data_IF_800679967233
#
_entry.id   IF_800679967233
#
_cell.length_a   1.000
_cell.length_b   1.000
_cell.length_c   1.000
_cell.angle_alpha   90.00
_cell.angle_beta   90.00
_cell.angle_gamma   90.00
#
_symmetry.space_group_name_H-M   'P 1'
#
loop_
_entity.id
_entity.type
_entity.pdbx_description
1 polymer ?
#
# COMPACT_ATOMS: atom_id res chain seq x y z
N UNK A 1 0.77 28.13 -10.81
CA UNK A 1 0.62 27.28 -11.49
C UNK A 1 -0.94 26.57 -10.59
N UNK A 2 -1.89 26.57 -11.29
CA UNK A 2 -3.29 26.22 -11.26
C UNK A 2 -3.49 24.76 -10.62
N UNK A 3 -4.16 24.75 -9.28
CA UNK A 3 -4.02 23.46 -8.57
C UNK A 3 -5.49 22.66 -8.90
N UNK A 4 -5.91 22.61 -9.87
CA UNK A 4 -6.90 21.98 -10.17
C UNK A 4 -6.78 20.93 -10.94
N UNK A 5 -6.05 20.47 -11.30
CA UNK A 5 -5.24 19.35 -12.83
C UNK A 5 -5.84 18.63 -12.11
N UNK A 6 -6.75 17.65 -12.75
CA UNK A 6 -7.17 16.25 -12.70
C UNK A 6 -6.45 15.72 -13.40
N UNK A 7 -6.16 14.25 -12.61
CA UNK A 7 -5.33 13.40 -13.54
C UNK A 7 -6.35 12.20 -13.72
N UNK A 8 -6.27 11.26 -15.00
CA UNK A 8 -7.25 10.06 -15.00
C UNK A 8 -6.39 9.20 -15.67
N UNK A 9 -7.02 8.26 -15.16
CA UNK A 9 -6.29 7.06 -14.99
C UNK A 9 -7.35 5.93 -15.03
N UNK A 10 -7.69 4.71 -15.88
CA UNK A 10 -8.39 3.95 -15.96
C UNK A 10 -9.24 3.09 -14.81
N UNK A 11 -7.53 2.93 -13.75
CA UNK A 11 -7.91 2.24 -12.40
C UNK A 11 -6.73 2.83 -10.94
N UNK A 12 -7.35 3.45 -10.00
CA UNK A 12 -6.94 4.09 -9.13
C UNK A 12 -6.62 3.09 -8.11
N UNK A 13 -5.76 2.88 -7.44
CA UNK A 13 -5.29 1.98 -6.43
C UNK A 13 -4.58 2.69 -5.46
N UNK A 14 -5.88 2.67 -4.01
CA UNK A 14 -5.81 3.35 -3.12
C UNK A 14 -4.72 2.30 -1.78
N UNK A 15 -3.71 2.35 -1.25
CA UNK A 15 -2.91 1.50 -0.77
C UNK A 15 -2.11 0.78 -1.35
N UNK A 16 -0.59 1.22 -0.88
CA UNK A 16 0.71 0.41 -1.76
C UNK A 16 1.36 -0.38 -0.51
N UNK A 17 0.10 -1.25 -0.30
CA UNK A 17 0.61 -2.58 0.70
C UNK A 17 0.53 -3.64 -0.50
N UNK A 18 0.70 -4.86 0.53
CA UNK A 18 0.91 -6.34 -0.73
C UNK A 18 -0.93 -6.74 -1.28
N UNK A 19 -1.61 -6.43 -1.04
CA UNK A 19 -2.96 -6.35 -1.95
C UNK A 19 -2.88 -5.32 -3.14
N UNK A 20 -2.52 -4.02 -2.84
CA UNK A 20 -2.35 -2.99 -3.65
C UNK A 20 -1.18 -2.89 -4.66
N UNK A 21 0.17 -3.31 -4.39
CA UNK A 21 1.63 -3.98 -5.17
C UNK A 21 0.84 -5.32 -6.06
N UNK A 22 0.57 -6.46 -5.74
CA UNK A 22 -0.04 -7.19 -6.06
C UNK A 22 -1.04 -7.02 -7.35
N UNK A 23 -2.26 -6.09 -6.96
CA UNK A 23 -2.94 -6.01 -8.15
C UNK A 23 -1.91 -5.20 -9.23
N UNK A 24 -1.74 -4.14 -8.75
CA UNK A 24 -0.91 -3.70 -9.52
C UNK A 24 0.48 -4.23 -10.74
N UNK A 25 0.93 -4.88 -10.37
CA UNK A 25 1.87 -6.06 -11.08
C UNK A 25 0.75 -6.81 -12.10
N UNK A 26 -0.75 -7.24 -11.73
CA UNK A 26 -1.76 -7.78 -12.66
C UNK A 26 -2.10 -6.66 -13.70
N UNK A 27 -2.18 -5.65 -13.17
CA UNK A 27 -2.83 -4.54 -14.43
C UNK A 27 -1.26 -4.10 -15.58
N UNK A 28 -0.34 -4.45 -14.75
CA UNK A 28 1.00 -3.93 -15.59
C UNK A 28 1.10 -5.10 -16.54
N UNK A 29 0.63 -6.40 -16.09
CA UNK A 29 0.84 -7.03 -16.91
C UNK A 29 -0.37 -7.17 -18.40
N UNK A 30 -0.91 -6.40 -17.84
CA UNK A 30 -2.19 -6.71 -18.68
C UNK A 30 -2.24 -4.80 -19.77
N UNK A 31 -1.07 -4.83 -19.33
CA UNK A 31 -0.71 -2.96 -20.18
C UNK A 31 -2.20 -2.06 -20.02
N UNK A 32 -2.63 -1.88 -18.25
CA UNK A 32 -3.34 -0.92 -18.05
C UNK A 32 -3.41 0.42 -17.67
N UNK A 33 -3.57 1.22 -17.50
CA UNK A 33 -3.06 2.54 -17.09
C UNK A 33 -3.64 2.76 -15.45
N UNK A 34 -2.83 2.68 -14.69
CA UNK A 34 -3.01 2.88 -13.26
C UNK A 34 -2.20 3.32 -12.23
N UNK A 35 -2.51 3.83 -11.21
CA UNK A 35 -1.90 4.29 -10.48
C UNK A 35 -1.86 4.06 -8.76
N UNK A 36 -0.94 3.90 -7.91
CA UNK A 36 -1.41 2.99 -6.65
C UNK A 36 -0.62 4.30 -5.69
N UNK A 37 -1.80 4.98 -5.29
CA UNK A 37 -1.55 5.81 -4.26
C UNK A 37 -1.05 5.36 -2.99
N UNK A 38 -0.48 5.56 -1.89
CA UNK A 38 0.02 5.45 -0.69
C UNK A 38 0.24 6.36 0.05
N UNK A 39 -0.63 6.45 1.53
CA UNK A 39 0.04 7.79 2.57
C UNK A 39 1.08 7.59 3.00
N UNK A 40 1.62 6.40 3.32
CA UNK A 40 3.20 5.98 3.35
C UNK A 40 4.37 6.95 2.87
N UNK A 41 5.68 7.67 3.37
CA UNK A 41 6.91 8.08 2.61
C UNK A 41 7.40 7.27 1.78
N UNK A 42 7.20 6.07 1.96
CA UNK A 42 8.01 5.05 1.28
C UNK A 42 7.13 3.67 1.34
N UNK A 43 7.55 2.91 0.17
CA UNK A 43 6.69 1.76 0.14
C UNK A 43 7.12 0.82 1.26
N UNK A 44 6.42 -0.32 1.81
CA UNK A 44 6.84 -1.02 3.07
C UNK A 44 6.88 -0.36 4.40
N UNK A 45 6.72 0.93 4.67
CA UNK A 45 6.59 1.54 6.04
C UNK A 45 5.43 1.14 6.83
N UNK A 46 3.86 0.86 6.62
CA UNK A 46 3.01 -0.28 7.07
C UNK A 46 3.81 -1.29 8.09
N UNK A 47 5.18 -1.56 7.45
CA UNK A 47 5.72 -2.85 8.15
C UNK A 47 6.92 -2.29 9.18
N UNK A 48 7.45 -1.18 8.37
CA UNK A 48 8.58 -0.53 9.17
C UNK A 48 8.17 0.09 10.55
N UNK A 49 7.20 0.62 10.81
CA UNK A 49 6.34 1.19 11.68
C UNK A 49 6.03 0.17 12.78
N UNK A 50 6.21 -1.30 12.61
CA UNK A 50 5.57 -2.18 13.63
C UNK A 50 6.39 -2.08 14.40
N UNK A 51 6.10 -2.92 16.19
CA UNK A 51 7.21 -3.37 17.01
C UNK A 51 8.46 -3.79 16.48
N UNK A 52 9.45 -3.84 17.18
CA UNK A 52 10.44 -4.20 16.49
C UNK A 52 11.18 -5.55 15.90
N UNK A 53 10.34 -6.73 17.54
CA UNK A 53 10.22 -7.89 17.28
C UNK A 53 9.56 -8.57 16.62
N UNK A 54 8.52 -7.74 15.82
CA UNK A 54 7.96 -8.42 14.76
C UNK A 54 8.54 -9.39 13.77
N UNK A 55 7.72 -10.76 13.82
CA UNK A 55 8.41 -11.66 12.96
C UNK A 55 7.01 -11.93 11.99
N UNK A 56 7.01 -12.49 10.94
CA UNK A 56 6.22 -12.85 10.23
C UNK A 56 5.44 -14.01 10.61
N UNK A 57 4.13 -14.53 10.73
CA UNK A 57 3.75 -15.90 10.92
C UNK A 57 3.43 -17.16 10.46
N UNK A 58 4.14 -16.87 8.68
CA UNK A 58 4.27 -17.65 8.28
C UNK A 58 5.63 -17.61 7.30
N UNK A 59 6.33 -19.29 6.98
CA UNK A 59 7.08 -19.11 6.64
C UNK A 59 7.73 -18.77 5.07
N UNK A 60 8.74 -17.84 5.15
CA UNK A 60 9.41 -17.42 3.61
C UNK A 60 8.82 -18.28 2.78
N UNK A 61 8.38 -19.35 2.42
CA UNK A 61 8.19 -19.74 0.78
C UNK A 61 6.61 -19.54 0.84
N UNK A 62 5.61 -18.77 1.61
CA UNK A 62 4.72 -18.43 1.10
C UNK A 62 4.27 -16.86 1.42
N UNK A 63 5.41 -16.00 1.55
CA UNK A 63 5.23 -14.75 1.55
C UNK A 63 5.70 -13.77 0.55
N UNK A 64 6.07 -14.75 -0.72
CA UNK A 64 6.08 -13.92 -1.34
C UNK A 64 4.77 -14.00 -2.26
N UNK A 65 5.06 -12.62 -3.11
CA UNK A 65 4.07 -11.49 -3.89
C UNK A 65 3.93 -12.56 -5.46
N UNK A 66 2.70 -12.41 -6.06
CA UNK A 66 2.63 -12.86 -7.87
C UNK A 66 3.85 -12.32 -8.34
N UNK A 67 4.55 -13.56 -9.35
CA UNK A 67 5.81 -12.84 -9.84
C UNK A 67 6.83 -13.00 -9.24
N UNK A 68 7.05 -12.90 -7.74
CA UNK A 68 8.08 -12.49 -7.15
C UNK A 68 8.27 -13.49 -5.83
N UNK A 69 9.10 -14.58 -5.76
CA UNK A 69 9.47 -15.26 -3.97
C UNK A 69 10.17 -14.15 -3.60
N UNK A 70 9.59 -14.56 -1.77
CA UNK A 70 10.00 -14.26 -1.03
C UNK A 70 11.63 -14.24 -0.73
N UNK A 71 12.76 -13.56 -0.55
CA UNK A 71 14.50 -13.93 -0.54
C UNK A 71 14.99 -13.92 0.62
N UNK A 72 14.13 -15.58 1.12
CA UNK A 72 15.17 -15.74 2.29
C UNK A 72 14.54 -17.28 2.42
N UNK A 73 15.35 -18.12 3.40
CA UNK A 73 14.69 -19.33 3.34
C UNK A 73 13.87 -20.16 4.21
N UNK A 74 13.43 -20.66 2.83
CA UNK A 74 12.29 -21.23 2.67
C UNK A 74 11.03 -21.55 4.09
N UNK A 75 12.16 -21.84 4.59
CA UNK A 75 11.00 -22.56 6.17
C UNK A 75 11.35 -21.42 7.26
N UNK A 76 12.28 -20.19 7.44
CA UNK A 76 12.65 -19.22 8.44
C UNK A 76 11.13 -18.09 8.36
N UNK A 77 11.05 -17.47 9.25
CA UNK A 77 9.68 -16.28 9.54
C UNK A 77 11.01 -15.34 9.38
N UNK A 78 10.22 -13.91 7.93
CA UNK A 78 11.04 -12.88 8.03
C UNK A 78 10.35 -11.97 9.26
N UNK A 79 11.39 -10.96 9.18
CA UNK A 79 11.70 -9.68 10.04
C UNK A 79 10.43 -8.85 9.32
N UNK A 80 9.84 -8.55 9.83
CA UNK A 80 8.88 -6.87 9.63
C UNK A 80 9.86 -5.91 8.26
N UNK A 81 11.11 -5.65 8.68
CA UNK A 81 12.40 -5.00 7.79
C UNK A 81 12.34 -6.09 6.81
N UNK A 82 12.25 -7.39 7.20
CA UNK A 82 12.98 -7.86 5.31
C UNK A 82 11.16 -8.02 4.91
N UNK A 83 10.20 -7.96 5.16
CA UNK A 83 9.45 -7.86 4.61
C UNK A 83 9.12 -6.30 4.09
N UNK A 84 9.16 -5.37 4.45
CA UNK A 84 9.28 -4.12 4.23
C UNK A 84 10.27 -3.95 3.05
N UNK A 85 11.46 -4.29 3.12
CA UNK A 85 12.12 -4.26 2.07
C UNK A 85 11.83 -4.81 1.06
N UNK A 86 11.68 -6.30 1.16
CA UNK A 86 10.79 -6.55 -0.19
C UNK A 86 10.03 -6.22 -0.90
N UNK A 87 8.91 -5.98 -0.55
CA UNK A 87 8.02 -4.59 -0.74
C UNK A 87 8.19 -3.62 -1.68
N UNK A 88 9.14 -2.92 -0.83
CA UNK A 88 9.93 -1.72 -1.81
C UNK A 88 10.72 -2.09 -2.92
N UNK A 89 11.43 -3.27 -3.02
CA UNK A 89 12.10 -4.10 -3.84
C UNK A 89 11.05 -4.94 -5.38
N UNK A 90 9.95 -5.19 -4.63
CA UNK A 90 8.76 -5.63 -5.54
C UNK A 90 8.42 -4.50 -6.55
N UNK A 91 8.13 -3.14 -5.98
CA UNK A 91 7.33 -2.31 -6.72
C UNK A 91 8.44 -1.68 -7.57
N UNK A 92 9.69 -1.85 -7.17
CA UNK A 92 11.06 -0.94 -8.21
C UNK A 92 11.10 -2.35 -8.90
N UNK A 93 11.30 -3.81 -8.83
CA UNK A 93 11.51 -4.41 -10.00
C UNK A 93 10.40 -4.90 -11.08
N UNK A 94 9.15 -4.22 -11.14
CA UNK A 94 8.19 -4.34 -11.60
C UNK A 94 7.54 -2.86 -12.49
N UNK A 95 8.44 -1.82 -11.82
CA UNK A 95 8.42 -0.71 -12.23
C UNK A 95 7.04 -0.18 -12.17
N UNK A 96 6.40 -0.41 -10.78
CA UNK A 96 5.06 0.15 -10.64
C UNK A 96 4.72 1.82 -10.49
N UNK A 97 3.56 1.94 -11.17
CA UNK A 97 3.53 3.72 -10.57
C UNK A 97 3.33 3.94 -8.86
N UNK A 98 3.92 3.75 -7.73
CA UNK A 98 3.56 3.80 -6.47
C UNK A 98 3.45 5.67 -6.37
N UNK A 99 2.68 6.36 -5.42
CA UNK A 99 3.11 7.85 -5.28
C UNK A 99 2.64 7.98 -4.40
N UNK A 100 3.89 7.69 -3.38
CA UNK A 100 4.07 7.64 -2.19
C UNK A 100 3.74 9.36 -0.92
N UNK A 101 3.70 9.39 -0.36
CA UNK A 101 2.88 10.80 0.52
C UNK A 101 1.85 11.06 0.06
N UNK A 102 0.51 10.53 -0.43
CA UNK A 102 -0.73 10.58 -0.84
C UNK A 102 -1.85 10.13 0.20
N UNK A 103 -2.04 10.69 0.97
CA UNK A 103 -3.57 10.36 1.71
C UNK A 103 -4.54 10.66 1.27
N UNK A 104 -5.04 9.37 0.70
CA UNK A 104 -6.68 9.45 0.02
C UNK A 104 -7.33 10.08 1.13
N UNK A 105 -8.15 11.08 1.17
CA UNK A 105 -9.34 11.61 1.89
C UNK A 105 -10.86 11.41 1.75
N UNK A 106 -10.78 11.00 0.16
CA UNK A 106 -12.10 10.63 -0.32
C UNK A 106 -12.32 10.37 -1.65
N UNK A 107 -12.96 9.17 -1.20
CA UNK A 107 -13.45 8.57 -2.74
C UNK A 107 -15.35 8.98 -2.70
N UNK A 108 -15.46 9.23 -3.95
CA UNK A 108 -17.22 9.77 -4.69
C UNK A 108 -17.30 9.37 -6.34
N UNK A 109 -18.01 9.15 -5.97
CA UNK A 109 -18.79 8.62 -7.51
C UNK A 109 -19.27 10.47 -8.26
N UNK A 110 -19.20 10.74 -9.38
CA UNK A 110 -19.26 11.48 -10.38
C UNK A 110 -19.91 10.98 -11.38
N UNK A 111 -21.03 11.14 -11.93
CA UNK A 111 -21.92 10.49 -12.64
C UNK A 111 -21.41 8.81 -13.15
N UNK A 112 -20.78 8.42 -14.01
CA UNK A 112 -20.03 7.16 -14.11
C UNK A 112 -18.98 6.53 -14.35
N UNK A 113 -18.19 7.66 -13.41
CA UNK A 113 -16.70 7.34 -13.02
C UNK A 113 -16.42 7.48 -11.33
N UNK A 114 -15.58 7.24 -11.22
CA UNK A 114 -15.03 7.82 -9.61
C UNK A 114 -14.26 8.95 -9.64
N UNK A 115 -14.22 9.76 -8.48
CA UNK A 115 -13.15 10.74 -8.10
C UNK A 115 -12.66 10.28 -6.50
N UNK A 116 -11.71 10.54 -6.83
CA UNK A 116 -10.56 10.07 -5.51
C UNK A 116 -9.68 11.53 -5.42
N UNK A 117 -9.88 12.11 -4.02
CA UNK A 117 -8.94 13.10 -3.81
C UNK A 117 -8.01 12.87 -2.67
N UNK A 118 -7.25 13.49 -3.02
CA UNK A 118 -5.83 13.62 -1.55
C UNK A 118 -5.17 14.98 -1.51
N UNK A 119 -5.96 15.63 -0.34
CA UNK A 119 -6.06 16.88 -0.28
C UNK A 119 -6.16 17.95 -1.70
N UNK A 120 -5.45 18.59 -2.49
CA UNK A 120 -5.56 19.43 -3.13
C UNK A 120 -5.41 18.34 -4.95
N UNK A 121 -5.05 17.29 -4.46
CA UNK A 121 -5.08 16.64 -5.53
C UNK A 121 -6.14 15.60 -5.92
N UNK A 122 -6.33 15.43 -7.41
CA UNK A 122 -7.95 14.98 -8.02
C UNK A 122 -7.00 13.92 -9.00
N UNK A 123 -8.01 12.66 -8.47
CA UNK A 123 -7.71 11.76 -9.66
C UNK A 123 -9.19 11.19 -9.89
N UNK A 124 -9.53 11.50 -11.45
CA UNK A 124 -10.55 10.53 -11.88
C UNK A 124 -10.48 9.51 -12.85
N UNK A 125 -11.31 8.72 -12.07
CA UNK A 125 -11.05 6.91 -12.83
C UNK A 125 -12.29 6.40 -12.81
N UNK A 126 -12.45 5.25 -13.87
CA UNK A 126 -13.14 4.03 -14.23
C UNK A 126 -13.61 3.16 -13.16
N UNK A 127 -12.27 2.46 -12.85
CA UNK A 127 -12.33 1.85 -11.30
C UNK A 127 -11.09 2.23 -10.63
N UNK A 128 -12.23 1.78 -8.83
CA UNK A 128 -10.89 2.33 -7.65
C UNK A 128 -11.22 0.65 -7.20
N UNK A 129 -9.21 0.24 -6.70
CA UNK A 129 -9.21 -1.23 -5.60
C UNK A 129 -9.14 -0.22 -4.30
N UNK A 130 -9.74 -0.90 -3.31
CA UNK A 130 -9.39 0.01 -1.95
C UNK A 130 -8.69 -1.09 -1.25
N UNK A 131 -7.34 -1.39 -1.31
CA UNK A 131 -6.27 -1.95 -0.86
C UNK A 131 -5.84 -1.10 0.72
N UNK A 132 -6.37 -0.63 1.29
CA UNK A 132 -6.18 0.10 2.61
C UNK A 132 -5.20 -0.87 3.82
N UNK A 133 -5.77 -2.08 4.10
CA UNK A 133 -5.45 -2.46 5.16
C UNK A 133 -6.32 -2.42 6.08
N UNK A 134 -6.00 -2.89 7.27
CA UNK A 134 -7.34 -3.25 8.30
C UNK A 134 -6.28 -2.66 9.56
N UNK A 135 -5.20 -2.39 9.54
CA UNK A 135 -4.03 -2.26 10.65
C UNK A 135 -3.83 -0.34 10.79
N UNK A 136 -4.19 0.55 10.22
CA UNK A 136 -3.50 1.78 10.17
C UNK A 136 -3.76 3.00 11.53
N UNK A 137 -5.09 2.17 12.18
CA UNK A 137 -5.30 3.33 13.42
C UNK A 137 -5.32 2.39 14.34
N UNK A 138 -4.87 2.73 15.30
CA UNK A 138 -4.53 1.98 16.67
C UNK A 138 -6.12 2.04 17.67
N UNK A 139 -6.35 0.85 17.74
CA UNK A 139 -7.53 0.91 18.99
C UNK A 139 -6.66 0.68 20.51
N UNK A 140 -6.79 1.78 21.31
CA UNK A 140 -6.19 2.19 22.39
C UNK A 140 -6.93 1.82 23.31
N UNK A 141 -7.14 0.51 24.63
CA UNK A 141 -7.96 0.45 25.58
C UNK A 141 -7.37 1.66 26.69
N UNK A 142 -8.85 1.86 27.46
CA UNK A 142 -9.05 2.98 27.96
C UNK A 142 -8.06 2.63 29.29
N UNK A 143 -7.82 1.77 29.96
CA UNK A 143 -7.09 1.07 30.63
C UNK A 143 -5.41 1.61 30.37
N UNK A 144 -5.22 1.24 29.32
CA UNK A 144 -4.07 1.63 28.73
C UNK A 144 -3.09 3.33 29.59
N UNK A 145 -4.10 4.22 29.70
CA UNK A 145 -3.35 5.14 30.07
C UNK A 145 -2.95 5.19 31.68
N UNK A 146 -3.09 3.71 32.55
CA UNK A 146 -2.89 3.24 33.86
C UNK A 146 -1.55 2.51 33.88
N UNK A 147 -1.10 2.42 32.70
CA UNK A 147 -0.09 1.81 32.01
C UNK A 147 1.31 2.63 32.78
N UNK A 148 2.22 2.27 34.01
CA UNK A 148 3.35 3.20 33.69
C UNK A 148 4.12 2.69 32.29
N UNK A 149 4.79 3.79 31.72
CA UNK A 149 6.04 3.78 30.70
C UNK A 149 6.51 2.70 31.48
N UNK A 150 7.38 1.57 30.45
CA UNK A 150 8.30 0.84 30.66
C UNK A 150 9.91 1.30 30.41
#
# INVERSE_FOLDING_TARGET
MNGNDTERFETVIIGGGQAGLTTGYHLAKQGGQFVILDANERVGDAWRKRWDSLRLFTPAKYDGLAGSRFPAPSVSFPTKDEMADYLDAYAARFDLPVRTGVSVDRLSRVDDRYLVTAGDRRFETDRVVVATGAHHIPKVPAFAAELLPS
#
